data_IF_111475215070
#
_entry.id   IF_111475215070
#
_cell.length_a   1.000
_cell.length_b   1.000
_cell.length_c   1.000
_cell.angle_alpha   90.00
_cell.angle_beta   90.00
_cell.angle_gamma   90.00
#
_symmetry.space_group_name_H-M   'P 1'
#
loop_
_entity.id
_entity.type
_entity.pdbx_description
1 polymer ?
#
# COMPACT_ATOMS: atom_id res chain seq x y z
N UNK A 1 24.50 10.82 -16.51
CA UNK A 1 24.11 9.87 -17.29
C UNK A 1 23.08 8.92 -16.51
N UNK A 2 21.94 9.08 -16.33
CA UNK A 2 20.84 8.56 -15.53
C UNK A 2 20.38 7.01 -16.50
N UNK A 3 20.87 5.63 -15.81
CA UNK A 3 20.57 4.66 -16.73
C UNK A 3 18.96 4.43 -16.49
N UNK A 4 18.13 4.72 -17.42
CA UNK A 4 16.55 4.61 -17.95
C UNK A 4 16.41 3.36 -17.25
N UNK A 5 17.32 2.04 -17.61
CA UNK A 5 16.55 0.52 -17.40
C UNK A 5 16.67 1.09 -15.77
N UNK A 6 17.35 1.17 -14.48
CA UNK A 6 17.48 1.65 -13.47
C UNK A 6 16.42 2.16 -12.96
N UNK A 7 16.12 3.12 -13.25
CA UNK A 7 14.82 3.76 -12.58
C UNK A 7 13.39 3.59 -13.10
N UNK A 8 13.62 2.36 -13.85
CA UNK A 8 12.11 2.23 -14.70
C UNK A 8 12.02 0.64 -13.65
N UNK A 9 12.97 0.29 -13.22
CA UNK A 9 12.71 -0.89 -12.04
C UNK A 9 12.13 -0.31 -10.86
N UNK A 10 12.38 0.48 -10.24
CA UNK A 10 12.43 1.08 -8.92
C UNK A 10 11.29 0.92 -8.09
N UNK A 11 9.78 0.98 -8.75
CA UNK A 11 8.82 0.79 -8.64
C UNK A 11 8.57 -0.58 -8.01
N UNK A 12 9.21 -1.76 -8.25
CA UNK A 12 8.96 -2.96 -8.54
C UNK A 12 10.24 -3.54 -7.00
N UNK A 13 11.38 -2.64 -7.07
CA UNK A 13 11.72 -2.87 -5.86
C UNK A 13 11.89 -2.15 -4.57
N UNK A 14 10.61 -0.87 -4.96
CA UNK A 14 9.80 -0.22 -3.86
C UNK A 14 9.18 -0.97 -3.23
N UNK A 15 8.18 -1.90 -3.57
CA UNK A 15 6.72 -2.83 -4.14
C UNK A 15 7.61 -4.16 -2.94
N UNK A 16 8.79 -4.73 -3.30
CA UNK A 16 9.47 -5.93 -2.44
C UNK A 16 9.79 -5.35 -1.31
N UNK A 17 10.44 -4.22 -1.37
CA UNK A 17 11.16 -3.95 -0.29
C UNK A 17 9.97 -3.56 0.80
N UNK A 18 8.99 -2.79 0.55
CA UNK A 18 7.47 -2.74 1.57
C UNK A 18 6.94 -4.12 2.33
N UNK A 19 6.91 -4.77 0.90
CA UNK A 19 6.06 -5.99 1.25
C UNK A 19 6.87 -7.21 1.93
N UNK A 20 8.40 -7.47 2.02
CA UNK A 20 9.26 -7.79 2.71
C UNK A 20 8.90 -7.34 3.89
N UNK A 21 9.28 -6.18 4.39
CA UNK A 21 9.17 -5.32 6.37
C UNK A 21 7.41 -5.48 6.56
N UNK A 22 6.55 -5.91 5.91
CA UNK A 22 5.56 -5.81 6.58
C UNK A 22 5.13 -7.53 6.66
N UNK A 23 5.78 -7.49 5.77
CA UNK A 23 5.48 -9.49 6.03
C UNK A 23 6.37 -9.69 7.19
N UNK A 24 7.63 -9.71 7.28
CA UNK A 24 8.59 -9.98 8.71
C UNK A 24 7.98 -9.54 9.94
N UNK A 25 7.50 -8.29 9.84
CA UNK A 25 6.41 -7.90 11.05
C UNK A 25 5.22 -9.02 10.96
N UNK A 26 4.16 -9.57 9.65
CA UNK A 26 3.30 -10.04 10.13
C UNK A 26 3.41 -11.67 10.61
N UNK A 27 4.71 -11.69 10.39
CA UNK A 27 5.00 -13.46 10.67
C UNK A 27 5.14 -13.33 12.16
N UNK A 28 5.26 -12.77 12.86
CA UNK A 28 5.58 -12.60 14.42
C UNK A 28 3.90 -12.41 14.80
N UNK A 29 3.16 -11.92 14.19
CA UNK A 29 1.42 -11.88 15.31
C UNK A 29 1.31 -12.88 14.11
N UNK A 30 1.05 -13.63 13.25
CA UNK A 30 0.28 -14.93 12.34
C UNK A 30 0.77 -15.85 13.65
N UNK A 31 2.07 -15.85 13.78
CA UNK A 31 2.93 -17.15 14.56
C UNK A 31 2.40 -17.19 15.99
N UNK A 32 1.98 -15.71 16.60
CA UNK A 32 1.41 -15.58 17.94
C UNK A 32 -0.08 -16.02 17.84
N UNK A 33 -0.83 -15.30 16.71
CA UNK A 33 -2.11 -15.93 16.57
C UNK A 33 -2.22 -17.63 16.74
N UNK A 34 -1.11 -18.14 15.50
CA UNK A 34 -1.77 -19.43 15.21
C UNK A 34 -1.14 -20.47 16.64
N UNK A 35 -0.03 -19.80 17.69
CA UNK A 35 -0.06 -20.53 18.77
C UNK A 35 -1.05 -20.68 20.15
N UNK A 36 -2.01 -19.31 19.90
CA UNK A 36 -3.48 -19.10 20.72
C UNK A 36 -4.36 -19.99 20.46
N UNK A 37 -4.24 -20.23 18.92
CA UNK A 37 -5.73 -21.27 18.75
C UNK A 37 -5.22 -22.65 18.51
N UNK A 38 -3.75 -23.06 19.17
CA UNK A 38 -3.33 -24.26 19.39
C UNK A 38 -2.83 -24.93 17.88
N UNK A 39 -3.09 -24.49 16.43
CA UNK A 39 -2.72 -24.42 15.22
C UNK A 39 -1.19 -24.84 15.09
N UNK A 40 0.02 -23.63 15.75
CA UNK A 40 1.47 -24.03 15.34
C UNK A 40 2.32 -25.25 16.26
N UNK A 41 0.99 -26.09 17.30
CA UNK A 41 1.86 -26.76 17.68
C UNK A 41 1.54 -28.15 16.81
N UNK A 42 0.13 -27.85 16.09
CA UNK A 42 0.34 -29.26 15.43
C UNK A 42 0.98 -29.21 13.86
N UNK A 43 1.11 -27.86 13.68
CA UNK A 43 1.67 -28.08 12.36
C UNK A 43 3.48 -28.32 12.11
N UNK A 44 4.11 -27.63 13.71
CA UNK A 44 5.20 -28.20 14.37
C UNK A 44 5.55 -29.95 13.70
N UNK A 45 4.73 -30.47 14.30
CA UNK A 45 4.62 -32.33 14.00
C UNK A 45 5.66 -32.25 12.78
N UNK A 46 5.10 -31.48 11.66
CA UNK A 46 5.37 -31.89 10.45
C UNK A 46 6.22 -30.67 9.78
N UNK A 47 6.27 -29.51 10.31
CA UNK A 47 8.02 -28.51 10.17
C UNK A 47 8.55 -28.18 10.87
N UNK A 48 9.41 -27.92 10.61
CA UNK A 48 10.48 -27.20 11.35
C UNK A 48 10.04 -26.06 11.49
N UNK A 49 10.82 -24.99 13.14
CA UNK A 49 10.22 -23.75 13.13
C UNK A 49 10.37 -23.01 12.54
N UNK A 50 11.89 -22.82 11.78
CA UNK A 50 12.33 -22.07 10.60
C UNK A 50 11.43 -22.09 9.37
N UNK A 51 11.00 -23.61 9.04
CA UNK A 51 10.29 -23.75 7.95
C UNK A 51 8.78 -22.91 8.07
N UNK A 52 8.40 -23.31 8.92
CA UNK A 52 6.77 -22.80 9.28
C UNK A 52 6.95 -21.39 9.38
N UNK A 53 7.82 -20.52 9.35
CA UNK A 53 8.07 -19.03 9.96
C UNK A 53 8.36 -18.52 7.67
N UNK A 54 9.50 -19.31 7.36
CA UNK A 54 9.73 -19.18 6.12
C UNK A 54 8.43 -19.05 5.20
N UNK A 55 7.49 -20.43 5.05
CA UNK A 55 6.29 -20.52 4.73
C UNK A 55 5.07 -19.64 4.91
N UNK A 56 4.97 -19.30 6.00
CA UNK A 56 4.44 -17.39 6.13
C UNK A 56 5.04 -16.29 5.79
N UNK A 57 6.39 -16.29 5.36
CA UNK A 57 6.91 -15.52 5.35
C UNK A 57 6.58 -15.31 3.75
N UNK A 58 6.52 -16.45 3.21
CA UNK A 58 6.42 -16.10 1.84
C UNK A 58 4.92 -15.77 1.25
N UNK A 59 3.76 -16.76 1.90
CA UNK A 59 2.62 -16.51 1.75
C UNK A 59 2.35 -14.78 1.85
N UNK A 60 2.77 -14.52 3.42
CA UNK A 60 2.31 -13.24 3.53
C UNK A 60 3.58 -11.80 2.49
N UNK A 61 4.46 -12.18 2.09
CA UNK A 61 4.81 -11.80 1.19
C UNK A 61 4.27 -11.45 -0.51
N UNK A 62 3.56 -12.74 -0.89
CA UNK A 62 2.96 -12.58 -2.11
C UNK A 62 1.29 -11.80 -1.48
N UNK A 63 0.93 -12.09 -0.37
CA UNK A 63 -0.19 -11.12 -0.39
C UNK A 63 0.25 -9.93 -0.12
N UNK A 64 0.51 -9.15 0.30
CA UNK A 64 1.44 -7.57 0.42
C UNK A 64 2.06 -6.99 -0.67
N UNK A 65 2.77 -8.08 -1.58
CA UNK A 65 3.02 -7.75 -3.05
C UNK A 65 1.78 -7.54 -3.61
N UNK A 66 0.48 -8.10 -3.60
CA UNK A 66 -0.61 -7.96 -4.50
C UNK A 66 -0.93 -6.77 -3.95
N UNK A 67 -1.52 -6.51 -2.65
CA UNK A 67 -1.72 -5.35 -2.48
C UNK A 67 -1.22 -3.80 -3.05
N UNK A 68 0.32 -3.95 -2.37
CA UNK A 68 1.30 -2.79 -2.93
C UNK A 68 0.70 -2.42 -4.46
N UNK A 69 1.11 -3.50 -5.64
CA UNK A 69 0.92 -3.70 -6.64
C UNK A 69 -0.14 -2.91 -7.43
N UNK A 70 -1.66 -3.71 -6.31
CA UNK A 70 -2.79 -3.20 -6.46
C UNK A 70 -2.58 -1.62 -6.71
N UNK A 71 -2.31 -1.07 -5.20
CA UNK A 71 -2.39 0.34 -4.93
C UNK A 71 -1.49 1.24 -5.98
N UNK A 72 -0.34 0.75 -6.55
CA UNK A 72 -0.15 1.43 -7.49
C UNK A 72 -0.24 1.51 -9.10
N UNK A 73 -1.09 0.26 -9.28
CA UNK A 73 -1.94 0.25 -10.48
C UNK A 73 -2.97 1.59 -10.26
N UNK A 74 -3.67 1.67 -9.24
CA UNK A 74 -4.28 2.56 -8.85
C UNK A 74 -4.43 4.15 -8.88
N UNK A 75 -2.89 4.17 -8.53
CA UNK A 75 -2.46 5.60 -8.69
C UNK A 75 -1.88 5.96 -10.05
N UNK A 76 -1.34 4.78 -10.74
CA UNK A 76 -0.91 5.45 -12.01
C UNK A 76 -2.10 5.62 -13.05
N UNK A 77 -2.99 5.06 -12.77
CA UNK A 77 -4.84 5.05 -13.43
C UNK A 77 -4.88 6.20 -13.08
N UNK A 78 -5.33 6.90 -11.90
CA UNK A 78 -5.60 8.20 -11.13
C UNK A 78 -4.73 9.08 -11.55
N UNK A 79 -3.33 9.22 -12.05
CA UNK A 79 -2.88 10.01 -12.40
C UNK A 79 -2.56 10.34 -13.98
N UNK A 80 -2.23 9.16 -14.13
CA UNK A 80 -3.09 9.53 -15.96
C UNK A 80 -4.49 10.09 -16.16
N UNK A 81 -5.37 9.34 -15.63
CA UNK A 81 -6.63 9.84 -16.10
C UNK A 81 -6.47 11.58 -15.57
N UNK A 82 -5.92 12.43 -14.45
CA UNK A 82 -5.80 13.69 -14.06
C UNK A 82 -4.72 14.33 -15.04
N UNK A 83 -4.26 13.71 -15.64
CA UNK A 83 -3.11 13.90 -16.73
C UNK A 83 -4.06 14.40 -18.00
N UNK A 84 -4.62 14.20 -18.64
CA UNK A 84 -5.69 13.60 -20.03
C UNK A 84 -6.98 14.77 -19.38
N UNK A 85 -7.18 14.82 -18.53
CA UNK A 85 -7.82 15.79 -18.31
C UNK A 85 -7.61 16.86 -17.98
N UNK A 86 -6.60 17.17 -17.84
CA UNK A 86 -6.30 19.15 -17.22
C UNK A 86 -4.63 18.99 -17.66
N UNK A 87 -3.60 18.36 -18.67
CA UNK A 87 -2.55 18.32 -19.45
C UNK A 87 -2.66 19.18 -20.49
N UNK A 88 -1.86 20.25 -21.49
CA UNK A 88 -2.14 20.73 -22.29
C UNK A 88 -1.18 20.22 -23.16
N UNK A 89 -0.25 19.21 -22.54
CA UNK A 89 0.89 18.40 -23.26
C UNK A 89 0.30 17.06 -23.68
N UNK A 90 0.19 17.02 -25.26
CA UNK A 90 -0.14 15.71 -26.35
C UNK A 90 1.01 14.57 -26.41
N UNK A 91 2.33 14.80 -25.64
CA UNK A 91 2.94 14.12 -26.16
C UNK A 91 4.08 13.09 -25.23
N UNK A 92 3.00 12.90 -24.11
CA UNK A 92 3.41 11.94 -23.00
C UNK A 92 5.01 12.34 -22.01
N UNK A 93 5.57 13.42 -22.66
CA UNK A 93 6.83 13.09 -21.92
C UNK A 93 6.82 13.60 -20.47
N UNK A 94 5.75 13.99 -20.14
CA UNK A 94 5.40 14.16 -18.72
C UNK A 94 5.30 13.25 -18.07
N UNK A 95 4.87 12.02 -17.97
CA UNK A 95 4.61 10.68 -17.61
C UNK A 95 6.20 9.83 -17.55
N UNK A 96 7.40 10.40 -18.54
CA UNK A 96 8.38 9.98 -18.03
C UNK A 96 9.29 10.61 -17.02
N UNK A 97 8.89 12.18 -17.07
CA UNK A 97 9.56 12.87 -16.14
C UNK A 97 8.85 12.91 -14.44
N UNK A 98 7.35 12.05 -14.45
CA UNK A 98 7.00 11.52 -13.12
C UNK A 98 7.50 10.52 -12.52
N UNK A 99 8.29 9.22 -13.45
CA UNK A 99 8.56 7.97 -13.44
C UNK A 99 9.68 8.15 -12.28
N UNK A 100 10.51 9.31 -12.43
CA UNK A 100 11.57 9.56 -11.26
C UNK A 100 11.30 10.14 -9.43
N UNK A 101 10.09 9.91 -9.89
CA UNK A 101 9.42 9.84 -8.11
C UNK A 101 9.37 8.36 -7.78
N UNK A 102 9.51 7.15 -8.31
CA UNK A 102 9.47 5.98 -7.80
C UNK A 102 11.27 6.22 -6.46
N UNK A 103 11.56 7.19 -6.85
CA UNK A 103 13.30 6.99 -5.45
C UNK A 103 12.54 7.00 -4.20
N UNK A 104 11.75 7.81 -3.98
CA UNK A 104 10.85 8.04 -2.89
C UNK A 104 10.45 6.79 -2.14
N UNK A 105 9.33 6.21 -3.13
CA UNK A 105 9.30 4.67 -2.48
C UNK A 105 10.69 3.99 -2.11
N UNK A 106 11.64 3.99 -3.15
CA UNK A 106 12.83 3.26 -2.66
C UNK A 106 12.89 4.00 -1.04
N UNK A 107 13.43 4.65 -1.13
CA UNK A 107 14.08 5.69 0.23
C UNK A 107 12.94 4.93 0.86
N UNK A 108 11.69 4.99 0.83
CA UNK A 108 10.69 5.35 1.95
C UNK A 108 10.82 3.35 2.33
N UNK A 109 10.85 2.46 1.71
CA UNK A 109 11.22 1.39 1.56
C UNK A 109 12.37 0.45 2.31
N UNK A 110 13.28 1.25 2.42
CA UNK A 110 14.83 0.72 2.90
C UNK A 110 14.70 1.68 4.38
N UNK A 111 14.21 2.95 4.46
CA UNK A 111 14.34 3.74 5.82
C UNK A 111 12.59 2.38 6.94
N UNK A 112 12.35 1.79 5.94
CA UNK A 112 10.95 0.84 6.94
C UNK A 112 11.73 -0.48 7.58
N UNK A 113 12.52 -0.57 7.05
CA UNK A 113 13.50 -1.76 7.96
C UNK A 113 13.54 -1.26 9.93
N UNK A 114 13.62 -0.05 9.79
CA UNK A 114 13.80 0.60 10.56
C UNK A 114 13.00 0.56 11.70
N UNK A 115 11.57 0.09 11.29
CA UNK A 115 9.99 0.00 11.79
C UNK A 115 9.90 -1.87 11.97
N UNK A 116 10.41 -2.20 11.61
CA UNK A 116 10.00 -4.48 11.78
C UNK A 116 9.49 -4.21 12.91
N UNK A 117 9.55 -3.52 14.20
CA UNK A 117 8.61 -3.90 15.55
C UNK A 117 7.62 -3.45 15.77
N UNK A 118 7.07 -2.31 14.52
CA UNK A 118 5.81 -1.89 14.95
C UNK A 118 5.47 -1.42 13.74
N UNK A 119 3.70 -1.63 13.80
CA UNK A 119 3.01 -1.76 12.30
C UNK A 119 2.78 -0.28 12.51
N UNK A 120 2.28 0.34 13.42
CA UNK A 120 2.38 1.92 13.15
C UNK A 120 3.33 2.10 12.65
N UNK A 121 4.70 2.08 12.92
CA UNK A 121 6.12 2.41 12.52
C UNK A 121 5.92 2.32 10.80
N UNK A 122 5.76 0.89 10.65
CA UNK A 122 5.59 0.59 9.18
C UNK A 122 4.74 1.53 7.92
N UNK A 123 3.76 1.88 9.10
CA UNK A 123 2.03 2.45 8.14
C UNK A 123 2.47 3.84 7.80
N UNK A 124 3.20 4.50 9.02
CA UNK A 124 3.51 6.45 9.25
C UNK A 124 4.84 6.14 7.95
N UNK A 125 5.79 5.24 7.74
CA UNK A 125 6.72 5.46 6.87
C UNK A 125 6.07 4.80 5.52
N UNK A 126 5.36 4.49 4.85
CA UNK A 126 4.32 4.00 3.83
C UNK A 126 3.86 5.42 3.82
N UNK A 127 2.74 6.02 4.84
CA UNK A 127 2.26 7.14 4.60
C UNK A 127 3.09 8.23 4.06
N UNK A 128 3.84 8.70 5.04
CA UNK A 128 4.47 9.75 4.79
C UNK A 128 5.36 9.60 3.26
N UNK A 129 5.74 8.36 3.15
CA UNK A 129 6.50 8.14 1.73
C UNK A 129 5.23 8.41 0.45
N UNK A 130 4.12 8.25 0.33
CA UNK A 130 2.52 8.62 -0.45
C UNK A 130 2.47 10.11 -0.14
N UNK A 131 2.81 11.00 0.85
CA UNK A 131 2.74 12.46 0.99
C UNK A 131 3.78 12.81 0.20
N UNK A 132 5.03 12.68 0.39
CA UNK A 132 5.87 13.18 0.04
C UNK A 132 6.05 13.16 -1.59
N UNK A 133 5.38 11.71 -2.22
CA UNK A 133 5.47 11.57 -3.62
C UNK A 133 4.47 12.20 -4.19
N UNK A 134 3.11 12.68 -3.43
CA UNK A 134 1.95 13.32 -4.04
C UNK A 134 2.36 14.83 -4.42
N UNK A 135 3.24 15.37 -3.52
CA UNK A 135 4.07 16.71 -3.09
C UNK A 135 5.00 17.12 -4.48
N UNK A 136 5.62 16.07 -4.46
CA UNK A 136 6.86 15.81 -5.44
C UNK A 136 6.47 15.63 -7.05
N UNK A 137 4.71 14.87 -7.20
CA UNK A 137 4.23 15.19 -7.92
C UNK A 137 3.64 16.21 -8.75
N UNK A 138 2.46 16.98 -7.51
CA UNK A 138 1.88 17.98 -7.76
C UNK A 138 3.35 18.93 -8.13
N UNK A 139 4.58 19.48 -8.06
CA UNK A 139 5.47 20.16 -8.04
C UNK A 139 5.85 19.98 -9.16
N UNK A 140 6.07 18.90 -9.68
CA UNK A 140 6.57 18.73 -10.75
C UNK A 140 5.92 18.84 -12.03
N UNK A 141 4.65 18.27 -12.24
CA UNK A 141 3.40 18.80 -13.16
C UNK A 141 3.05 20.29 -13.17
N UNK A 142 3.30 21.14 -12.26
CA UNK A 142 2.92 22.63 -11.99
C UNK A 142 3.54 23.45 -13.39
N UNK A 143 4.59 23.16 -14.09
CA UNK A 143 4.82 24.27 -14.66
C UNK A 143 4.04 24.02 -16.12
N UNK A 144 3.91 22.85 -16.28
CA UNK A 144 3.18 22.48 -17.20
C UNK A 144 1.36 22.62 -17.62
N UNK A 145 0.75 23.66 -16.52
CA UNK A 145 0.02 23.25 -16.29
C UNK A 145 -0.83 24.77 -15.93
N UNK A 146 -1.83 24.75 -16.05
CA UNK A 146 -2.72 26.34 -15.48
C UNK A 146 -2.72 26.30 -13.98
N UNK A 147 -3.33 27.08 -13.51
CA UNK A 147 -3.39 26.92 -12.24
C UNK A 147 -4.78 26.59 -11.95
N UNK A 148 -5.49 26.71 -12.93
CA UNK A 148 -7.11 26.16 -13.00
C UNK A 148 -6.53 24.28 -12.92
N UNK A 149 -6.11 23.96 -14.06
CA UNK A 149 -5.46 22.41 -14.00
C UNK A 149 -4.76 21.59 -13.31
N UNK A 150 -4.17 22.66 -12.43
CA UNK A 150 -3.29 22.22 -11.13
C UNK A 150 -4.68 21.56 -9.89
N UNK A 151 -5.59 22.53 -10.08
CA UNK A 151 -7.00 22.77 -9.04
C UNK A 151 -7.72 21.43 -9.25
N UNK A 152 -7.75 20.91 -10.46
CA UNK A 152 -8.51 20.04 -10.98
C UNK A 152 -7.98 18.47 -10.52
N UNK A 153 -6.33 18.23 -10.80
CA UNK A 153 -5.46 17.19 -10.73
C UNK A 153 -5.40 16.63 -9.05
N UNK A 154 -5.17 17.98 -7.70
CA UNK A 154 -5.50 17.76 -6.86
C UNK A 154 -6.22 17.45 -6.39
N UNK A 155 -7.66 17.77 -6.84
CA UNK A 155 -9.32 17.67 -6.46
C UNK A 155 -9.03 16.46 -7.06
N UNK A 156 -9.34 15.99 -8.57
CA UNK A 156 -9.41 14.86 -8.42
C UNK A 156 -8.40 13.58 -7.77
N UNK A 157 -7.27 13.54 -8.14
CA UNK A 157 -6.28 13.29 -6.62
C UNK A 157 -7.20 12.47 -5.18
N UNK A 158 -7.59 13.89 -4.40
CA UNK A 158 -8.06 13.93 -3.45
C UNK A 158 -9.85 12.98 -3.29
N UNK A 159 -10.39 13.65 -4.13
CA UNK A 159 -11.68 12.84 -4.03
C UNK A 159 -11.51 11.39 -4.64
N UNK A 160 -10.28 10.87 -5.44
CA UNK A 160 -9.98 9.26 -5.78
C UNK A 160 -9.78 8.59 -4.72
N UNK A 161 -8.99 8.95 -3.83
CA UNK A 161 -8.63 8.80 -2.40
C UNK A 161 -9.35 8.39 -1.74
N UNK A 162 -9.92 9.75 -1.39
CA UNK A 162 -10.67 9.60 -0.31
C UNK A 162 -12.29 8.55 -0.39
N UNK A 163 -12.91 8.81 -1.62
CA UNK A 163 -13.63 7.47 -1.87
C UNK A 163 -13.45 6.33 -1.90
N UNK A 164 -12.19 5.92 -2.57
CA UNK A 164 -11.36 4.52 -2.49
C UNK A 164 -11.66 4.06 -0.46
N UNK A 165 -10.96 4.95 -0.08
CA UNK A 165 -10.82 4.22 1.62
C UNK A 165 -12.08 4.62 2.16
N UNK A 166 -13.05 5.44 1.80
CA UNK A 166 -14.45 5.73 2.57
C UNK A 166 -15.20 4.17 2.06
N UNK A 167 -15.08 3.72 0.89
CA UNK A 167 -15.60 2.87 0.45
C UNK A 167 -14.71 1.31 1.10
N UNK A 168 -13.69 1.31 1.60
CA UNK A 168 -13.04 0.47 2.19
C UNK A 168 -13.76 0.10 4.11
N UNK A 169 -13.62 1.24 3.97
CA UNK A 169 -13.96 1.67 5.70
C UNK A 169 -15.32 1.59 5.53
N UNK A 170 -16.35 1.46 4.62
CA UNK A 170 -17.61 1.13 5.08
C UNK A 170 -17.71 -0.34 5.48
N UNK A 171 -17.16 -0.64 4.23
CA UNK A 171 -17.26 -2.63 4.05
C UNK A 171 -16.93 -3.10 5.54
N UNK A 172 -16.04 -2.50 6.55
CA UNK A 172 -15.21 -3.09 6.93
C UNK A 172 -16.53 -3.07 8.03
N UNK A 173 -16.81 -1.43 8.24
CA UNK A 173 -18.24 -1.37 9.70
C UNK A 173 -19.44 -2.45 8.85
N UNK A 174 -19.49 -2.15 7.93
CA UNK A 174 -20.92 -3.39 7.18
C UNK A 174 -20.29 -5.27 8.10
N UNK A 175 -19.00 -5.53 7.73
CA UNK A 175 -18.83 -6.83 7.71
C UNK A 175 -18.73 -6.65 9.17
N UNK A 176 -18.09 -6.11 10.41
CA UNK A 176 -18.25 -6.16 11.32
C UNK A 176 -19.42 -6.29 12.29
N UNK A 177 -20.52 -5.23 11.88
CA UNK A 177 -21.62 -5.11 12.28
C UNK A 177 -23.03 -6.57 12.01
N UNK A 178 -22.61 -7.08 11.14
CA UNK A 178 -23.05 -8.35 10.40
C UNK A 178 -22.22 -9.47 11.24
N UNK A 179 -20.99 -9.53 11.42
CA UNK A 179 -20.26 -10.76 12.11
C UNK A 179 -21.09 -10.38 13.72
N UNK A 180 -21.10 -9.38 14.64
CA UNK A 180 -21.58 -9.26 15.91
C UNK A 180 -23.39 -9.53 15.94
N UNK A 181 -24.12 -9.48 14.70
CA UNK A 181 -25.49 -9.78 14.07
C UNK A 181 -25.50 -11.46 14.28
N UNK A 182 -24.50 -12.02 14.04
CA UNK A 182 -24.33 -13.06 13.73
C UNK A 182 -24.15 -14.27 15.25
N UNK A 183 -23.15 -12.89 16.27
CA UNK A 183 -23.10 -13.50 17.03
C UNK A 183 -24.78 -13.94 18.10
N UNK A 184 -24.56 -15.31 19.14
CA UNK A 184 -25.35 -15.75 19.81
C UNK A 184 -26.16 -14.96 21.35
N UNK A 185 -25.50 -13.69 21.14
CA UNK A 185 -25.36 -13.03 22.43
C UNK A 185 -26.54 -11.88 22.28
N UNK A 186 -26.79 -11.58 21.18
CA UNK A 186 -27.93 -10.27 21.01
C UNK A 186 -29.69 -11.21 21.07
N UNK A 187 -29.34 -12.86 20.99
CA UNK A 187 -30.57 -13.08 20.66
C UNK A 187 -31.25 -13.30 22.37
N UNK A 188 -30.27 -13.21 23.21
CA UNK A 188 -30.86 -12.96 24.53
C UNK A 188 -31.46 -11.65 25.11
N UNK A 189 -31.48 -10.83 24.62
CA UNK A 189 -31.38 -9.39 25.14
C UNK A 189 -32.35 -9.36 24.01
N UNK A 190 -33.57 -9.40 23.97
CA UNK A 190 -35.14 -8.90 23.31
C UNK A 190 -35.77 -7.77 24.62
N UNK A 191 -34.94 -6.33 24.29
CA UNK A 191 -36.11 -5.28 24.21
C UNK A 191 -37.59 -5.62 24.15
#
# INVERSE_FOLDING_TARGET
>A
MKNTYLTSYLPLFSILLFSLTFSVYGVDVFVDVFKKIGVYPGMREFLSDIQLKLAILILLMVAFFMVFAALKLIAETINGVSMLFFASDSDGELYNLVRSGSMIYFIGGLLSVVSLKSFLGLFIIFALSSIAYFIYFVYKISPSLSKWGILGVVSLQVFSWSSLFLTIFFVFLKLYNGVMASLPIMSKVKL
#
